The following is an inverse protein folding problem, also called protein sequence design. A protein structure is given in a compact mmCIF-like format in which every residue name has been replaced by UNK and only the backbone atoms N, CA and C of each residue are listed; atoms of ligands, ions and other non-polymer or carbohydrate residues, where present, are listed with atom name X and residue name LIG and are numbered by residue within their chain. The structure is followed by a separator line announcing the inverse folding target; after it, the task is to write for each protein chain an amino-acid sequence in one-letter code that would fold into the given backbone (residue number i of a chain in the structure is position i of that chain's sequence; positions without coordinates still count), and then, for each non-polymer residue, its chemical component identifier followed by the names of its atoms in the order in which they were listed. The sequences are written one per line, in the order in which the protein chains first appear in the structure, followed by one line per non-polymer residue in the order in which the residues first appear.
data_IF_038513126452
#
_entry.id   IF_038513126452
#
_cell.length_a   1.000
_cell.length_b   1.000
_cell.length_c   1.000
_cell.angle_alpha   90.00
_cell.angle_beta   90.00
_cell.angle_gamma   90.00
#
_symmetry.space_group_name_H-M   'P 1'
#
loop_
_entity.id
_entity.type
_entity.pdbx_description
1 polymer ?
#
# COMPACT_ATOMS: atom_id res chain seq x y z
N UNK A 1 -14.10 6.11 -16.91
CA UNK A 1 -13.05 5.53 -16.26
C UNK A 1 -12.97 5.19 -14.74
N UNK A 2 -12.92 4.73 -13.83
CA UNK A 2 -13.03 4.31 -12.56
C UNK A 2 -11.72 3.67 -12.23
N UNK A 3 -11.07 4.17 -11.43
CA UNK A 3 -10.05 3.32 -10.33
C UNK A 3 -10.04 3.15 -9.35
N UNK A 4 -9.88 1.86 -8.43
CA UNK A 4 -9.76 1.55 -6.99
C UNK A 4 -8.53 1.72 -6.43
N UNK A 5 -8.30 2.38 -5.00
CA UNK A 5 -7.37 2.27 -4.34
C UNK A 5 -7.77 1.50 -3.14
N UNK A 6 -7.11 0.30 -2.91
CA UNK A 6 -7.26 -0.37 -1.68
C UNK A 6 -6.22 -0.53 -0.33
N UNK A 7 -6.38 0.02 0.77
CA UNK A 7 -5.20 -0.03 1.89
C UNK A 7 -5.63 -0.90 2.71
N UNK A 8 -4.65 -1.96 2.64
CA UNK A 8 -5.14 -3.46 3.45
C UNK A 8 -4.59 -3.10 4.67
N UNK A 9 -5.26 -2.55 5.64
CA UNK A 9 -4.47 -2.67 7.54
C UNK A 9 -4.47 -4.27 8.01
N UNK A 10 -3.54 -4.31 9.09
CA UNK A 10 -3.94 -6.22 10.06
C UNK A 10 -5.53 -5.99 10.52
N UNK A 11 -6.37 -4.73 10.36
CA UNK A 11 -7.52 -4.93 11.16
C UNK A 11 -8.81 -4.76 9.84
N UNK A 12 -8.18 -3.98 9.55
CA UNK A 12 -9.28 -3.44 7.98
C UNK A 12 -8.98 -3.13 6.59
N UNK A 13 -9.70 -3.99 5.66
CA UNK A 13 -9.29 -3.10 3.99
C UNK A 13 -9.81 -1.63 3.79
N UNK A 14 -9.85 -1.31 3.45
CA UNK A 14 -10.41 0.53 3.02
C UNK A 14 -10.20 0.51 1.50
N UNK A 15 -11.29 0.93 1.00
CA UNK A 15 -11.68 1.19 -0.33
C UNK A 15 -12.05 2.33 -0.53
N UNK A 16 -11.48 2.73 -1.88
CA UNK A 16 -11.72 4.35 -2.55
C UNK A 16 -12.31 3.42 -4.09
N UNK A 17 -13.13 4.18 -4.30
CA UNK A 17 -13.41 4.62 -5.77
C UNK A 17 -12.59 5.99 -6.13
N UNK A 18 -11.93 6.35 -7.30
CA UNK A 18 -11.67 7.41 -7.90
C UNK A 18 -12.22 7.50 -9.80
N UNK A 19 -12.15 8.75 -9.72
CA UNK A 19 -12.34 9.10 -11.63
C UNK A 19 -10.99 9.30 -12.23
N UNK A 20 -10.85 9.56 -13.18
CA UNK A 20 -9.79 9.80 -14.24
C UNK A 20 -8.80 10.80 -13.40
N UNK A 21 -9.02 11.73 -12.85
CA UNK A 21 -8.94 12.85 -12.04
C UNK A 21 -8.13 12.72 -10.91
N UNK A 22 -8.76 11.75 -10.57
CA UNK A 22 -8.10 10.97 -9.25
C UNK A 22 -9.20 11.73 -7.98
N UNK A 23 -9.97 12.18 -8.38
CA UNK A 23 -11.23 12.22 -7.30
C UNK A 23 -11.62 11.20 -6.70
N UNK A 24 -11.60 11.49 -4.89
CA UNK A 24 -12.61 10.19 -4.70
C UNK A 24 -14.22 10.58 -4.70
N UNK A 25 -14.57 9.11 -5.06
CA UNK A 25 -15.86 9.37 -5.13
C UNK A 25 -16.57 8.33 -4.30
N UNK A 26 -16.29 7.74 -4.04
CA UNK A 26 -16.52 6.69 -2.65
C UNK A 26 -15.73 6.18 -2.13
N UNK A 27 -15.40 6.09 -0.42
CA UNK A 27 -15.06 4.73 0.51
C UNK A 27 -15.75 4.21 1.31
N UNK A 28 -15.20 3.38 1.68
CA UNK A 28 -15.72 2.49 2.49
C UNK A 28 -14.59 1.03 3.31
N UNK A 29 -14.89 0.71 4.13
CA UNK A 29 -14.26 -0.48 4.81
C UNK A 29 -14.84 -1.74 4.93
N UNK A 30 -14.23 -2.87 5.24
CA UNK A 30 -14.45 -4.02 5.41
C UNK A 30 -13.27 -4.83 6.47
N UNK A 31 -13.76 -5.66 7.51
CA UNK A 31 -12.86 -6.42 8.23
C UNK A 31 -11.52 -7.10 7.49
N UNK A 32 -10.60 -7.23 7.35
CA UNK A 32 -9.44 -7.37 7.01
C UNK A 32 -9.53 -9.21 7.27
N UNK A 33 -9.52 -9.93 5.75
CA UNK A 33 -9.57 -11.69 6.64
C UNK A 33 -8.43 -12.05 6.94
N UNK A 34 -8.29 -13.05 7.29
CA UNK A 34 -6.70 -13.49 7.82
C UNK A 34 -6.09 -14.31 6.58
N UNK A 35 -6.86 -15.12 5.53
CA UNK A 35 -6.38 -15.28 4.29
C UNK A 35 -5.76 -14.62 3.41
N UNK A 36 -4.58 -14.65 3.05
CA UNK A 36 -4.34 -13.75 1.46
C UNK A 36 -5.92 -14.27 0.47
N UNK A 37 -6.39 -15.07 0.09
CA UNK A 37 -7.25 -15.67 -0.76
C UNK A 37 -8.22 -15.66 -0.73
N UNK A 38 -8.63 -15.11 0.67
CA UNK A 38 -9.58 -14.71 0.99
C UNK A 38 -10.08 -13.24 1.20
N UNK A 39 -9.20 -12.39 1.28
CA UNK A 39 -8.57 -10.77 1.21
C UNK A 39 -8.74 -10.82 -0.23
N UNK A 40 -8.08 -11.16 -1.08
CA UNK A 40 -8.60 -11.15 -2.61
C UNK A 40 -9.67 -11.01 -2.91
N UNK A 41 -10.15 -12.16 -2.96
CA UNK A 41 -11.91 -12.43 -3.15
C UNK A 41 -12.67 -11.43 -2.63
N UNK A 42 -12.08 -11.01 -0.68
CA UNK A 42 -13.30 -9.98 -0.78
C UNK A 42 -13.19 -8.66 -1.31
N UNK A 43 -11.96 -8.35 -1.85
CA UNK A 43 -11.61 -7.26 -2.80
C UNK A 43 -12.20 -7.15 -3.92
N UNK A 44 -12.45 -8.35 -4.47
CA UNK A 44 -12.82 -8.21 -5.83
C UNK A 44 -14.25 -8.35 -6.03
N UNK A 45 -15.21 -9.16 -5.27
CA UNK A 45 -16.07 -8.78 -4.75
C UNK A 45 -16.63 -7.50 -4.21
N UNK A 46 -16.15 -6.29 -3.62
CA UNK A 46 -16.11 -5.32 -3.16
C UNK A 46 -16.16 -4.25 -4.44
N UNK A 47 -15.59 -4.59 -5.03
CA UNK A 47 -14.83 -3.87 -6.32
C UNK A 47 -16.27 -3.84 -7.54
N UNK A 48 -16.27 -5.20 -7.76
CA UNK A 48 -17.33 -5.44 -8.71
C UNK A 48 -18.68 -4.63 -9.21
N UNK A 49 -19.23 -3.91 -8.23
CA UNK A 49 -20.24 -3.18 -8.87
C UNK A 49 -20.27 -1.23 -9.74
N UNK A 50 -18.68 -1.88 -9.52
CA UNK A 50 -18.07 -0.44 -9.25
C UNK A 50 -17.53 0.14 -11.33
N UNK A 51 -17.22 -1.59 -11.43
CA UNK A 51 -17.00 -1.44 -12.85
C UNK A 51 -15.50 -1.15 -12.99
N UNK A 52 -14.35 -0.74 -12.15
CA UNK A 52 -13.25 -0.13 -12.16
C UNK A 52 -12.28 -0.61 -13.05
N UNK A 53 -11.31 0.26 -13.58
CA UNK A 53 -10.27 -0.30 -14.91
C UNK A 53 -9.20 -0.92 -14.04
N UNK A 54 -8.80 -0.95 -12.85
CA UNK A 54 -7.41 -1.29 -12.33
C UNK A 54 -7.38 -1.45 -10.93
N UNK A 55 -6.79 -1.83 -9.95
CA UNK A 55 -6.63 -2.12 -8.78
C UNK A 55 -5.21 -1.63 -8.24
N UNK A 56 -4.96 -0.27 -7.49
CA UNK A 56 -4.09 -0.06 -6.81
C UNK A 56 -4.18 -0.86 -5.13
N UNK A 57 -3.47 -1.22 -4.92
CA UNK A 57 -3.17 -1.68 -3.16
C UNK A 57 -2.04 -1.23 -2.57
N UNK A 58 -1.64 -0.78 -1.25
CA UNK A 58 -1.56 -0.08 -0.09
C UNK A 58 -1.30 -1.64 0.83
N UNK A 59 -0.27 -2.16 1.13
CA UNK A 59 -0.34 -3.77 2.15
C UNK A 59 0.73 -3.39 2.52
N UNK A 60 1.03 -3.35 4.34
CA UNK A 60 2.04 -3.45 4.65
C UNK A 60 3.32 -4.26 5.22
N UNK A 61 4.20 -4.06 5.46
CA UNK A 61 5.35 -5.07 5.43
C UNK A 61 5.99 -5.30 4.15
N UNK A 62 6.65 -6.01 4.09
CA UNK A 62 8.03 -5.45 2.91
C UNK A 62 7.63 -6.58 1.52
N UNK A 63 7.58 -5.92 0.48
CA UNK A 63 7.80 -6.37 -0.72
C UNK A 63 9.18 -6.37 -1.59
N UNK A 64 8.65 -7.60 -2.08
CA UNK A 64 10.08 -8.22 -2.91
C UNK A 64 9.26 -8.41 -4.53
N UNK A 65 10.29 -7.25 -4.77
CA UNK A 65 10.21 -6.94 -6.33
C UNK A 65 11.01 -7.98 -7.49
N UNK A 66 10.82 -8.92 -7.25
CA UNK A 66 11.69 -10.01 -7.88
C UNK A 66 10.69 -11.20 -8.36
N UNK A 67 9.88 -11.29 -7.01
CA UNK A 67 8.99 -12.39 -7.04
C UNK A 67 7.61 -11.45 -6.68
N UNK A 68 7.34 -10.52 -7.06
CA UNK A 68 5.83 -10.13 -6.77
C UNK A 68 4.94 -10.47 -5.17
N UNK A 69 6.15 -10.67 -4.27
CA UNK A 69 5.70 -10.99 -3.02
C UNK A 69 5.36 -9.81 -1.87
N UNK A 70 4.81 -10.40 -1.00
CA UNK A 70 4.61 -9.31 0.55
C UNK A 70 4.45 -10.58 1.22
N UNK A 71 5.72 -9.84 2.29
CA UNK A 71 5.43 -10.35 3.68
C UNK A 71 5.14 -9.27 4.71
N UNK A 72 3.97 -9.67 5.39
CA UNK A 72 3.43 -8.77 6.65
C UNK A 72 3.45 -9.80 7.49
N UNK A 73 4.23 -9.32 8.60
CA UNK A 73 4.00 -9.75 9.94
C UNK A 73 2.91 -9.86 10.83
N UNK A 74 2.05 -8.33 10.95
CA UNK A 74 0.46 -8.07 11.39
C UNK A 74 -0.23 -8.69 10.41
N UNK A 75 -0.31 -9.37 9.98
CA UNK A 75 -1.28 -9.99 8.85
C UNK A 75 -1.11 -11.77 9.28
N UNK A 76 0.12 -11.84 9.27
CA UNK A 76 0.69 -13.28 9.15
C UNK A 76 0.94 -14.10 8.08
N UNK A 77 1.34 -12.90 6.80
CA UNK A 77 1.70 -13.25 5.57
C UNK A 77 3.26 -13.31 5.50
N UNK A 78 3.30 -14.41 4.71
CA UNK A 78 4.86 -14.61 4.22
C UNK A 78 4.61 -15.21 2.84
N UNK A 79 5.89 -14.44 2.21
CA UNK A 79 5.54 -14.61 0.87
C UNK A 79 4.44 -14.79 -0.11
N UNK A 80 3.74 -13.85 0.09
CA UNK A 80 2.22 -13.98 -0.42
C UNK A 80 1.93 -13.21 -2.08
N UNK A 81 1.87 -13.54 -3.35
CA UNK A 81 1.57 -13.41 -4.09
C UNK A 81 0.90 -12.16 -4.51
N UNK A 82 0.22 -11.31 -3.80
CA UNK A 82 -0.86 -10.51 -3.79
C UNK A 82 -1.52 -9.99 -4.88
N UNK A 83 -0.23 -9.01 -5.58
CA UNK A 83 -1.16 -9.26 -7.25
C UNK A 83 -1.10 -9.95 -7.64
N UNK A 84 -0.91 -11.06 -7.90
CA UNK A 84 -1.55 -12.18 -8.43
C UNK A 84 -2.56 -12.65 -8.04
N UNK A 85 -2.54 -12.86 -6.49
CA UNK A 85 -4.23 -12.82 -6.31
C UNK A 85 -5.26 -12.02 -6.67
N UNK A 86 -5.08 -10.95 -6.11
CA UNK A 86 -5.77 -10.07 -7.17
C UNK A 86 -6.24 -10.27 -8.54
N UNK A 87 -5.04 -9.95 -9.43
CA UNK A 87 -5.67 -10.28 -10.53
C UNK A 87 -6.41 -11.36 -10.82
N UNK A 88 -6.05 -12.54 -10.48
CA UNK A 88 -6.85 -13.80 -10.84
C UNK A 88 -8.15 -13.77 -10.18
N UNK A 89 -8.54 -12.99 -8.65
CA UNK A 89 -10.03 -12.66 -8.00
C UNK A 89 -10.84 -12.08 -8.66
N UNK A 90 -10.47 -10.73 -9.49
CA UNK A 90 -11.08 -9.86 -10.22
C UNK A 90 -10.65 -9.90 -11.55
N UNK A 91 -10.27 -10.38 -12.04
CA UNK A 91 -9.40 -10.65 -13.71
C UNK A 91 -9.16 -9.08 -14.22
N UNK A 92 -8.87 -8.30 -12.98
CA UNK A 92 -8.44 -6.43 -13.23
C UNK A 92 -6.76 -6.48 -13.21
N UNK A 93 -6.32 -5.47 -13.67
CA UNK A 93 -4.58 -4.97 -13.98
C UNK A 93 -4.73 -4.90 -12.04
N UNK A 94 -4.10 -5.38 -11.77
CA UNK A 94 -3.85 -5.12 -9.72
C UNK A 94 -2.23 -4.79 -9.81
N UNK A 95 -1.49 -3.96 -8.97
CA UNK A 95 -0.61 -3.66 -8.86
C UNK A 95 -0.37 -3.38 -6.77
N UNK A 96 0.48 -3.78 -6.39
CA UNK A 96 0.53 -4.03 -4.95
C UNK A 96 1.79 -3.33 -4.65
N UNK A 97 2.02 -2.23 -3.49
CA UNK A 97 2.96 -1.40 -3.29
C UNK A 97 3.01 -1.37 -1.94
N UNK A 98 4.07 -1.20 -0.83
CA UNK A 98 3.91 -0.96 0.50
C UNK A 98 2.78 0.52 0.89
N UNK A 99 2.51 0.58 1.90
CA UNK A 99 1.48 1.02 2.18
C UNK A 99 2.01 2.51 2.62
N UNK A 100 3.53 2.89 3.38
CA UNK A 100 4.28 4.31 3.21
C UNK A 100 4.43 4.38 2.09
N UNK A 101 5.09 3.42 0.88
CA UNK A 101 4.78 4.05 -0.64
C UNK A 101 3.82 4.36 -1.06
N UNK A 102 2.67 4.30 -0.89
CA UNK A 102 1.79 4.39 -1.42
C UNK A 102 1.21 6.08 -0.92
N UNK A 103 1.14 6.33 1.01
CA UNK A 103 0.98 7.53 1.26
C UNK A 103 2.29 8.55 0.80
N UNK A 104 3.59 8.14 0.27
CA UNK A 104 4.16 8.75 -0.12
C UNK A 104 3.85 9.49 -1.71
N UNK A 105 3.26 8.84 -2.19
CA UNK A 105 3.08 9.02 -3.84
C UNK A 105 1.42 9.77 -3.78
N UNK A 106 0.26 9.45 -2.56
CA UNK A 106 -0.32 10.50 -2.80
C UNK A 106 0.05 11.74 -2.42
N UNK A 107 0.70 11.76 -1.10
CA UNK A 107 1.23 13.04 -0.60
C UNK A 107 2.25 14.23 -1.95
N UNK A 108 2.70 13.34 -2.85
CA UNK A 108 3.65 14.05 -4.00
C UNK A 108 2.68 14.43 -5.09
N UNK A 109 1.48 13.87 -5.07
CA UNK A 109 0.46 13.86 -6.28
C UNK A 109 -0.31 14.80 -6.07
N UNK A 110 -1.29 15.26 -4.39
CA UNK A 110 -2.41 16.16 -4.17
C UNK A 110 -2.01 16.35 -2.56
N UNK A 111 -0.76 16.39 -2.05
CA UNK A 111 -0.60 16.39 -0.50
C UNK A 111 0.55 17.27 -0.48
N UNK A 112 0.86 17.48 0.93
CA UNK A 112 2.21 18.57 0.61
C UNK A 112 3.79 18.20 0.41
N UNK A 113 3.84 17.42 -0.16
CA UNK A 113 5.22 17.40 -0.98
C UNK A 113 4.80 17.37 -2.83
N UNK A 114 3.79 17.54 -2.69
CA UNK A 114 3.74 18.22 -4.60
C UNK A 114 4.71 18.96 -4.89
N UNK A 115 5.37 19.17 -6.07
CA UNK A 115 6.89 19.56 -6.51
C UNK A 115 7.64 19.74 -5.39
N UNK A 116 8.32 19.09 -4.50
CA UNK A 116 9.16 18.84 -3.36
C UNK A 116 10.47 18.49 -4.38
N UNK A 117 11.60 18.45 -4.11
CA UNK A 117 12.78 17.74 -4.72
C UNK A 117 12.90 16.68 -3.66
N UNK A 118 13.11 17.19 -2.23
CA UNK A 118 14.02 16.36 -1.27
C UNK A 118 13.00 16.54 -0.53
N UNK A 119 12.55 15.01 0.55
CA UNK A 119 11.32 15.42 1.71
C UNK A 119 11.55 13.89 1.88
N UNK A 120 11.07 13.84 3.14
CA UNK A 120 10.71 12.73 4.31
C UNK A 120 9.10 12.99 4.36
N UNK A 121 8.47 11.72 4.27
CA UNK A 121 7.00 11.17 4.86
C UNK A 121 7.47 10.68 6.13
N UNK A 122 6.55 10.79 7.81
CA UNK A 122 6.58 9.91 7.92
C UNK A 122 5.07 9.54 8.50
N UNK A 123 4.41 8.29 8.56
CA UNK A 123 3.45 8.17 8.62
C UNK A 123 3.24 7.29 10.16
N UNK A 124 2.34 7.82 11.23
CA UNK A 124 2.50 7.82 12.59
C UNK A 124 1.48 6.97 13.00
N UNK A 125 1.34 5.49 13.23
CA UNK A 125 0.03 5.07 13.66
C UNK A 125 0.07 3.45 14.30
N UNK A 126 -0.22 2.76 14.37
CA UNK A 126 0.76 1.28 15.26
C UNK A 126 2.05 1.26 15.24
N UNK A 127 2.66 1.20 14.51
CA UNK A 127 4.00 1.56 13.90
C UNK A 127 4.46 2.97 13.16
N UNK A 128 5.83 3.20 13.29
CA UNK A 128 6.03 4.57 12.18
C UNK A 128 6.82 3.67 11.04
N UNK A 129 5.99 4.26 9.83
CA UNK A 129 6.41 3.82 8.83
C UNK A 129 6.77 5.14 7.77
N UNK A 130 6.84 5.12 6.56
CA UNK A 130 6.89 6.14 5.93
C UNK A 130 7.66 6.13 4.32
N UNK A 131 8.14 7.91 3.59
CA UNK A 131 9.28 7.21 2.33
C UNK A 131 9.53 8.50 2.21
N UNK A 132 10.79 8.71 1.58
CA UNK A 132 11.52 9.67 1.25
C UNK A 132 11.59 9.81 -0.33
N UNK A 133 11.41 11.25 -0.42
CA UNK A 133 11.43 11.62 -2.45
C UNK A 133 12.96 12.01 -2.12
N UNK A 134 13.70 12.01 -3.44
CA UNK A 134 14.75 12.77 -3.93
C UNK A 134 14.45 12.67 -5.41
N UNK A 135 15.39 13.70 -6.20
CA UNK A 135 15.06 14.61 -6.76
C UNK A 135 13.87 14.20 -7.62
N UNK A 136 12.90 14.83 -6.68
CA UNK A 136 11.02 15.17 -6.80
C UNK A 136 10.52 13.22 -7.07
N UNK A 137 11.37 12.23 -6.98
CA UNK A 137 10.91 11.04 -6.98
C UNK A 137 10.74 9.96 -6.06
N UNK A 138 10.18 9.51 -6.00
CA UNK A 138 9.61 8.51 -4.55
C UNK A 138 10.77 7.49 -4.53
N UNK A 139 11.72 7.40 -3.52
CA UNK A 139 12.76 6.33 -3.36
C UNK A 139 12.36 5.22 -3.19
N UNK A 140 12.83 4.20 -4.02
CA UNK A 140 13.10 2.85 -3.49
C UNK A 140 14.07 2.41 -4.18
N UNK A 141 14.50 1.05 -3.21
CA UNK A 141 15.37 0.38 -3.40
C UNK A 141 15.81 -0.91 -4.22
N UNK A 142 17.06 -0.81 -4.87
CA UNK A 142 16.77 -1.97 -6.27
C UNK A 142 16.32 -3.13 -5.88
N UNK A 143 15.87 -3.62 -4.25
CA UNK A 143 15.50 -4.77 -4.43
C UNK A 143 13.70 -4.18 -4.14
N UNK A 144 13.41 -3.41 -4.18
CA UNK A 144 11.69 -3.22 -3.82
C UNK A 144 11.80 -2.62 -2.96
N UNK A 145 12.41 -2.42 -1.83
CA UNK A 145 12.37 -2.22 -0.16
C UNK A 145 12.07 -1.06 0.02
N UNK A 146 10.88 -0.98 0.73
CA UNK A 146 10.57 0.34 1.26
C UNK A 146 11.39 1.29 2.32
N UNK A 147 11.90 2.44 2.31
CA UNK A 147 12.75 3.15 3.85
C UNK A 147 11.75 2.78 4.97
N UNK A 148 12.74 1.93 6.00
CA UNK A 148 12.08 1.05 6.89
C UNK A 148 12.34 2.30 8.32
N UNK A 149 12.01 3.63 8.05
CA UNK A 149 11.92 4.67 8.89
C UNK A 149 12.06 4.70 10.36
N UNK A 150 10.96 3.71 10.64
CA UNK A 150 11.28 3.29 11.93
C UNK A 150 11.62 2.41 12.87
N UNK A 151 12.54 2.04 12.25
CA UNK A 151 13.53 0.62 12.37
C UNK A 151 15.09 1.39 12.90
N UNK A 152 15.10 2.75 12.51
CA UNK A 152 16.26 3.51 12.23
C UNK A 152 16.73 3.52 14.45
N UNK A 153 17.85 2.98 14.40
CA UNK A 153 18.50 3.52 16.05
C UNK A 153 18.48 4.86 16.46
N UNK A 154 18.07 5.04 17.27
CA UNK A 154 17.94 6.56 17.90
C UNK A 154 18.46 6.60 18.97
N UNK A 155 18.69 5.82 20.01
CA UNK A 155 19.25 5.63 21.27
C UNK A 155 20.29 3.96 21.44
N UNK A 156 21.44 4.11 21.63
CA UNK A 156 21.78 3.26 21.91
C UNK A 156 21.50 2.19 22.85
N UNK A 157 20.90 2.29 23.69
CA UNK A 157 20.39 1.68 24.71
C UNK A 157 19.10 1.41 25.10
N UNK A 158 18.02 1.50 23.93
CA UNK A 158 16.69 2.28 23.84
C UNK A 158 16.45 0.67 23.85
N UNK A 159 14.36 0.63 23.90
CA UNK A 159 13.75 -0.50 23.96
C UNK A 159 13.97 -0.87 23.19
N UNK A 160 13.98 -2.39 23.22
CA UNK A 160 14.35 -3.31 21.71
C UNK A 160 12.79 -3.64 20.65
N UNK A 161 13.00 -3.08 19.47
CA UNK A 161 11.62 -3.22 18.62
C UNK A 161 11.55 -4.45 18.38
#
# INVERSE_FOLDING_TARGET
MFLSGIDIGGTSIKFGIFDEQLNLLQQWSRPTPKEPAAAAALIAAQLEPYHVAAIGAGAPGTLNAAHETITADNLAWVDVPLAALLRRASGLPAVVINDGHAAMLAEMRSGALQNVQTGILLTLGTGIGGGIVINGQCWRSPTGLAPELGHIITHSDGLPC
#
